data_IF_927798933395
#
_entry.id   IF_927798933395
#
_cell.length_a   1.000
_cell.length_b   1.000
_cell.length_c   1.000
_cell.angle_alpha   90.00
_cell.angle_beta   90.00
_cell.angle_gamma   90.00
#
_symmetry.space_group_name_H-M   'P 1'
#
loop_
_entity.id
_entity.type
_entity.pdbx_description
1 polymer ?
#
# COMPACT_ATOMS: atom_id res chain seq x y z
N UNK A 1 23.35 -27.25 23.26
CA UNK A 1 22.72 -26.72 21.33
C UNK A 1 22.18 -25.45 22.03
N UNK A 2 23.24 -24.65 21.50
CA UNK A 2 22.26 -23.10 22.15
C UNK A 2 20.87 -23.18 21.66
N UNK A 3 19.96 -22.35 22.66
CA UNK A 3 19.01 -21.50 21.84
C UNK A 3 18.57 -20.70 21.29
N UNK A 4 17.81 -20.27 19.86
CA UNK A 4 17.34 -19.36 18.55
C UNK A 4 16.97 -18.78 19.07
N UNK A 5 17.20 -17.60 20.03
CA UNK A 5 17.18 -16.53 20.73
C UNK A 5 18.30 -15.53 20.44
N UNK A 6 19.27 -15.65 19.71
CA UNK A 6 20.69 -14.05 20.08
C UNK A 6 20.88 -14.05 18.55
N UNK A 7 20.21 -14.46 17.43
CA UNK A 7 21.03 -13.94 16.40
C UNK A 7 20.49 -12.68 15.89
N UNK A 8 19.34 -12.35 16.67
CA UNK A 8 18.97 -10.34 15.88
C UNK A 8 19.47 -9.61 17.08
N UNK A 9 20.83 -9.21 16.85
CA UNK A 9 21.40 -8.22 17.48
C UNK A 9 22.26 -7.73 16.83
N UNK A 10 22.93 -8.23 15.74
CA UNK A 10 23.91 -7.61 15.05
C UNK A 10 23.67 -6.73 13.82
N UNK A 11 22.21 -7.24 13.35
CA UNK A 11 22.47 -6.08 11.78
C UNK A 11 21.89 -4.54 11.89
N UNK A 12 22.14 -4.49 12.90
CA UNK A 12 21.31 -2.25 13.20
C UNK A 12 23.07 -1.82 12.54
N UNK A 13 23.86 -2.32 11.85
CA UNK A 13 25.10 -1.35 11.68
C UNK A 13 25.13 -0.29 10.24
N UNK A 14 23.92 -0.42 9.57
CA UNK A 14 23.87 -0.02 8.34
C UNK A 14 23.84 1.69 8.06
N UNK A 15 24.29 2.24 9.19
CA UNK A 15 24.01 3.49 9.64
C UNK A 15 25.38 4.27 10.72
N UNK A 16 25.98 4.23 9.19
CA UNK A 16 27.51 5.04 9.59
C UNK A 16 27.82 6.45 8.66
N UNK A 17 26.87 7.18 9.59
CA UNK A 17 27.57 8.49 8.98
C UNK A 17 26.49 9.61 10.27
N UNK A 18 27.15 10.71 10.90
CA UNK A 18 26.46 11.20 11.85
C UNK A 18 26.60 10.54 13.53
N UNK A 19 27.58 10.91 14.01
CA UNK A 19 27.98 10.71 15.30
C UNK A 19 27.98 12.41 15.95
N UNK A 20 26.78 12.18 16.71
CA UNK A 20 26.68 13.15 17.45
C UNK A 20 26.16 12.93 19.05
N UNK A 21 26.75 13.85 19.72
CA UNK A 21 27.14 14.14 21.35
C UNK A 21 26.16 13.11 22.34
N UNK A 22 26.30 12.63 23.09
CA UNK A 22 25.47 12.07 24.74
C UNK A 22 25.08 12.80 25.35
N UNK A 23 23.50 12.72 25.30
CA UNK A 23 23.15 14.41 26.64
C UNK A 23 21.71 14.67 26.17
N UNK A 24 20.95 14.37 24.96
CA UNK A 24 19.92 15.12 24.48
C UNK A 24 18.78 14.61 24.68
N UNK A 25 17.73 15.45 25.54
CA UNK A 25 16.61 14.62 25.66
C UNK A 25 15.44 13.78 24.54
N UNK A 26 14.80 13.23 25.00
CA UNK A 26 13.88 12.45 23.89
C UNK A 26 13.13 13.41 22.95
N UNK A 27 13.79 13.38 22.06
CA UNK A 27 13.29 14.41 21.05
C UNK A 27 11.70 14.04 20.56
N UNK A 28 10.99 14.74 20.38
CA UNK A 28 9.59 14.84 19.85
C UNK A 28 9.90 13.88 18.38
N UNK A 29 8.91 13.00 18.33
CA UNK A 29 8.78 12.32 17.17
C UNK A 29 9.90 12.36 15.81
N UNK A 30 11.00 11.67 15.75
CA UNK A 30 11.94 11.95 14.71
C UNK A 30 11.16 12.78 13.23
N UNK A 31 10.78 13.26 12.47
CA UNK A 31 10.28 13.68 11.75
C UNK A 31 10.43 12.76 10.59
N UNK A 32 9.20 12.60 9.80
CA UNK A 32 9.45 11.27 8.71
C UNK A 32 10.40 11.97 7.07
N UNK A 33 11.34 12.05 7.70
CA UNK A 33 12.66 12.25 7.39
C UNK A 33 13.34 11.97 6.13
N UNK A 34 13.39 10.76 6.12
CA UNK A 34 13.43 9.72 4.80
C UNK A 34 13.00 9.72 4.10
N UNK A 35 11.37 10.03 3.76
CA UNK A 35 10.54 10.45 2.43
C UNK A 35 11.26 11.50 2.08
N UNK A 36 11.37 12.16 3.13
CA UNK A 36 11.61 13.60 2.53
C UNK A 36 13.23 13.98 1.46
N UNK A 37 13.72 12.69 2.38
CA UNK A 37 15.38 12.75 1.69
C UNK A 37 15.12 11.99 1.05
N UNK A 38 14.38 11.04 0.75
CA UNK A 38 14.10 10.22 -0.74
C UNK A 38 13.38 11.12 -2.05
N UNK A 39 12.73 11.68 -1.48
CA UNK A 39 12.24 12.84 -2.60
C UNK A 39 13.33 14.33 -2.82
N UNK A 40 14.05 14.77 -2.14
CA UNK A 40 14.86 15.40 -2.21
C UNK A 40 16.22 15.06 -3.34
N UNK A 41 17.30 13.69 -3.24
CA UNK A 41 17.26 12.87 -3.76
C UNK A 41 17.08 12.74 -5.28
N UNK A 42 15.68 12.36 -5.24
CA UNK A 42 15.47 11.68 -6.78
C UNK A 42 14.18 12.75 -6.95
N UNK A 43 14.10 14.19 -6.82
CA UNK A 43 13.52 15.02 -7.55
C UNK A 43 13.37 14.66 -8.99
N UNK A 44 14.12 15.16 -9.51
CA UNK A 44 13.82 14.64 -10.92
C UNK A 44 13.06 13.76 -11.69
N UNK A 45 12.83 12.80 -10.74
CA UNK A 45 12.07 11.49 -11.23
C UNK A 45 10.61 11.88 -11.02
N UNK A 46 10.26 12.55 -9.71
CA UNK A 46 9.15 12.93 -9.09
C UNK A 46 8.66 13.36 -9.96
N UNK A 47 7.27 12.93 -9.78
CA UNK A 47 6.16 14.13 -10.46
C UNK A 47 4.82 14.11 -9.47
N UNK A 48 4.32 15.16 -9.48
CA UNK A 48 3.23 15.34 -8.55
C UNK A 48 2.23 14.88 -9.56
N UNK A 49 1.03 13.62 -9.09
CA UNK A 49 -0.41 13.65 -9.99
C UNK A 49 -1.25 13.68 -9.46
N UNK A 50 -2.50 14.11 -9.33
CA UNK A 50 -3.57 14.11 -8.81
C UNK A 50 -3.00 14.37 -7.02
N UNK A 51 -2.10 15.02 -6.74
CA UNK A 51 -1.80 15.71 -5.33
C UNK A 51 -0.92 14.16 -5.29
N UNK A 52 -0.57 13.00 -5.54
CA UNK A 52 0.25 12.13 -4.99
C UNK A 52 1.23 11.65 -5.59
N UNK A 53 2.60 11.90 -5.12
CA UNK A 53 4.09 11.76 -5.77
C UNK A 53 3.73 10.61 -6.56
N UNK A 54 4.73 10.56 -7.78
CA UNK A 54 4.44 9.45 -8.85
C UNK A 54 6.06 9.28 -9.58
N UNK A 55 6.44 8.21 -10.37
CA UNK A 55 7.39 7.97 -10.88
C UNK A 55 6.70 7.89 -12.64
N UNK A 56 7.20 8.64 -13.59
CA UNK A 56 7.38 8.05 -14.95
C UNK A 56 7.75 6.80 -15.29
N UNK A 57 7.10 5.87 -15.48
CA UNK A 57 7.64 4.47 -15.68
C UNK A 57 7.07 3.51 -17.09
N UNK A 58 7.39 3.62 -18.10
CA UNK A 58 6.80 3.16 -19.44
C UNK A 58 6.21 3.88 -19.83
N UNK A 59 4.56 3.58 -20.03
CA UNK A 59 4.02 4.42 -20.40
C UNK A 59 2.68 5.43 -19.19
N UNK A 60 3.21 5.15 -18.49
CA UNK A 60 2.47 5.10 -17.14
C UNK A 60 3.47 6.26 -15.84
N UNK A 61 2.11 6.53 -14.72
CA UNK A 61 2.52 7.51 -13.83
C UNK A 61 1.99 6.12 -12.46
N UNK A 62 3.23 5.87 -12.01
CA UNK A 62 3.11 4.53 -10.55
C UNK A 62 3.40 5.14 -9.23
N UNK A 63 2.58 5.15 -8.27
CA UNK A 63 2.71 6.40 -7.42
C UNK A 63 3.92 5.40 -6.20
N UNK A 64 4.16 6.51 -5.53
CA UNK A 64 5.65 6.24 -5.14
C UNK A 64 5.35 5.80 -3.73
N UNK A 65 5.85 4.68 -2.80
CA UNK A 65 5.30 4.21 -1.41
C UNK A 65 5.48 5.57 -0.32
N UNK A 66 4.41 5.52 0.19
CA UNK A 66 4.61 6.84 1.19
C UNK A 66 3.71 5.97 2.19
N UNK A 67 3.11 6.51 3.61
CA UNK A 67 2.25 6.51 4.80
C UNK A 67 0.58 6.15 4.03
N UNK A 68 0.56 6.80 3.06
CA UNK A 68 -0.64 7.34 2.03
C UNK A 68 -1.29 6.57 1.08
N UNK A 69 -0.34 5.60 0.56
CA UNK A 69 -0.45 4.38 -0.25
C UNK A 69 -1.24 3.35 0.57
N UNK A 70 -2.35 2.79 0.17
CA UNK A 70 -3.27 1.91 0.10
C UNK A 70 -3.42 1.15 -0.62
N UNK A 71 -3.29 0.90 -1.94
CA UNK A 71 -3.60 -0.25 -2.85
C UNK A 71 -1.89 -0.27 -3.12
N UNK A 72 -1.63 -1.59 -3.34
CA UNK A 72 -0.28 -2.55 -3.67
C UNK A 72 -1.02 -3.52 -4.67
N UNK A 73 -1.67 -3.86 -5.33
CA UNK A 73 -2.47 -4.49 -6.06
C UNK A 73 -2.27 -3.76 -7.69
N UNK A 74 -1.16 -2.55 -7.39
CA UNK A 74 -0.86 -2.12 -8.70
C UNK A 74 0.95 -1.67 -8.62
N UNK A 75 1.25 -1.25 -10.07
CA UNK A 75 2.76 -0.69 -9.70
C UNK A 75 2.99 0.07 -8.96
N UNK A 76 3.46 -0.25 -8.00
CA UNK A 76 4.43 0.90 -6.81
C UNK A 76 5.71 1.37 -7.00
N UNK A 77 5.99 2.48 -6.27
CA UNK A 77 7.99 2.63 -6.53
C UNK A 77 8.14 3.16 -4.66
N UNK A 78 9.27 2.19 -4.48
CA UNK A 78 9.68 2.44 -2.93
C UNK A 78 11.74 2.59 -3.51
N UNK A 79 11.21 4.39 -2.79
CA UNK A 79 12.53 4.64 -3.24
C UNK A 79 13.47 5.01 -1.92
N UNK A 80 14.47 4.99 -2.35
CA UNK A 80 15.81 4.46 -1.61
C UNK A 80 15.83 5.97 -1.26
N UNK A 81 16.77 6.65 0.59
CA UNK A 81 16.24 7.72 0.90
C UNK A 81 17.68 8.54 0.57
N UNK A 82 18.98 8.25 -0.17
CA UNK A 82 19.93 8.84 -1.22
C UNK A 82 20.03 7.90 -2.85
N UNK A 83 20.76 9.29 -3.31
CA UNK A 83 21.02 8.99 -4.93
C UNK A 83 21.43 7.66 -5.15
N UNK A 84 22.35 7.61 -4.37
CA UNK A 84 23.01 6.44 -4.27
C UNK A 84 21.87 4.84 -4.27
N UNK A 85 20.94 4.80 -3.85
CA UNK A 85 20.28 3.91 -4.27
C UNK A 85 19.08 3.79 -5.27
N UNK A 86 18.92 2.14 -4.96
CA UNK A 86 17.72 1.82 -5.70
C UNK A 86 16.29 2.22 -5.67
N UNK A 87 15.66 2.19 -6.49
CA UNK A 87 14.31 2.16 -6.57
C UNK A 87 13.48 1.20 -6.94
N UNK A 88 13.08 0.73 -5.92
CA UNK A 88 12.36 -0.58 -5.70
C UNK A 88 11.05 -0.66 -6.75
N UNK A 89 10.44 -1.45 -7.31
CA UNK A 89 9.75 -1.51 -8.23
C UNK A 89 8.66 -2.94 -7.53
N UNK A 90 7.63 -2.72 -7.19
CA UNK A 90 6.44 -3.85 -6.90
C UNK A 90 5.80 -3.58 -7.92
N UNK A 91 6.15 -5.01 -9.12
CA UNK A 91 4.85 -4.80 -10.29
C UNK A 91 4.04 -6.20 -9.78
N UNK A 92 2.74 -6.24 -9.95
CA UNK A 92 1.69 -7.13 -9.70
C UNK A 92 1.36 -8.46 -10.60
N UNK A 93 2.24 -7.86 -11.72
CA UNK A 93 2.33 -8.90 -12.72
C UNK A 93 3.40 -9.46 -12.92
N UNK A 94 4.22 -9.78 -11.97
CA UNK A 94 5.33 -10.65 -12.23
C UNK A 94 4.92 -11.88 -11.64
N UNK A 95 5.36 -13.36 -12.00
CA UNK A 95 5.16 -14.20 -12.47
C UNK A 95 5.34 -14.82 -10.93
N UNK A 96 6.82 -14.52 -10.24
CA UNK A 96 6.95 -15.17 -8.84
C UNK A 96 6.20 -14.36 -8.29
N UNK A 97 5.63 -13.40 -7.73
CA UNK A 97 4.35 -12.48 -7.18
C UNK A 97 3.29 -13.54 -7.78
N UNK A 98 3.02 -13.88 -8.35
CA UNK A 98 1.53 -14.20 -9.20
C UNK A 98 1.45 -15.92 -8.00
N UNK A 99 2.70 -16.80 -8.56
CA UNK A 99 3.15 -17.61 -8.24
C UNK A 99 3.11 -17.97 -6.36
N UNK A 100 3.37 -16.69 -6.09
CA UNK A 100 4.23 -16.93 -3.78
C UNK A 100 2.63 -16.40 -3.70
N UNK A 101 1.62 -15.80 -4.36
CA UNK A 101 -0.05 -15.36 -3.52
C UNK A 101 -0.72 -16.33 -4.15
N UNK A 102 -0.42 -17.23 -4.94
CA UNK A 102 -1.21 -18.84 -5.04
C UNK A 102 -0.96 -19.45 -3.93
N UNK A 103 0.73 -19.89 -3.52
CA UNK A 103 1.08 -20.30 -2.48
C UNK A 103 0.40 -20.04 -1.27
N UNK A 104 0.54 -18.75 -0.68
CA UNK A 104 -0.18 -18.09 0.24
C UNK A 104 -1.66 -18.90 0.41
N UNK A 105 -2.13 -18.49 -0.68
CA UNK A 105 -3.87 -18.65 -0.77
C UNK A 105 -3.84 -20.51 -0.43
N UNK A 106 -2.98 -21.17 -0.73
CA UNK A 106 -3.01 -22.51 -0.32
C UNK A 106 -2.89 -22.96 1.39
N UNK A 107 -1.69 -21.85 1.82
CA UNK A 107 -1.52 -21.99 2.91
C UNK A 107 -2.46 -21.65 4.21
N UNK A 108 -3.30 -20.67 3.49
CA UNK A 108 -4.44 -20.08 4.42
C UNK A 108 -5.33 -21.48 4.96
N UNK A 109 -5.74 -21.26 5.95
CA UNK A 109 -6.78 -22.44 6.44
C UNK A 109 -8.08 -22.18 6.29
N UNK A 110 -8.96 -22.22 6.32
CA UNK A 110 -10.68 -22.36 6.06
C UNK A 110 -10.68 -21.75 7.50
N UNK A 111 -11.30 -20.53 7.51
CA UNK A 111 -12.09 -19.96 8.31
C UNK A 111 -10.54 -19.55 9.48
N UNK A 112 -9.36 -18.92 8.83
CA UNK A 112 -8.13 -18.47 9.48
C UNK A 112 -8.82 -17.01 10.05
N UNK A 113 -8.26 -16.76 11.45
CA UNK A 113 -8.38 -15.53 11.76
C UNK A 113 -6.95 -14.75 11.32
N UNK A 114 -7.55 -13.05 11.18
CA UNK A 114 -6.41 -12.08 10.72
C UNK A 114 -5.23 -12.33 11.22
N UNK A 115 -4.69 -12.46 12.71
CA UNK A 115 -3.49 -12.94 13.24
C UNK A 115 -2.82 -14.14 12.29
N UNK A 116 -3.66 -15.46 12.23
CA UNK A 116 -3.20 -16.70 11.29
C UNK A 116 -3.04 -16.44 10.30
N UNK A 117 -3.64 -15.24 9.03
CA UNK A 117 -2.98 -15.02 7.67
C UNK A 117 -2.08 -14.09 7.98
N UNK A 118 -1.82 -13.55 8.80
CA UNK A 118 -0.64 -12.59 8.81
C UNK A 118 0.57 -13.23 9.10
N UNK A 119 0.16 -14.17 10.14
CA UNK A 119 1.23 -15.15 10.42
C UNK A 119 1.77 -16.29 9.18
N UNK A 120 1.04 -16.32 7.98
CA UNK A 120 1.42 -16.99 6.99
C UNK A 120 2.38 -16.35 5.80
N UNK A 121 1.73 -14.97 6.25
CA UNK A 121 2.30 -13.54 4.86
C UNK A 121 3.96 -13.60 5.70
N UNK A 122 3.86 -13.55 7.00
CA UNK A 122 5.03 -13.30 7.31
C UNK A 122 6.38 -14.39 7.02
N UNK A 123 5.93 -15.81 7.40
CA UNK A 123 6.46 -16.99 6.97
C UNK A 123 6.65 -17.36 4.77
N UNK A 124 5.85 -16.64 4.68
CA UNK A 124 6.19 -16.53 3.10
C UNK A 124 6.96 -15.51 2.89
N UNK A 125 6.64 -14.72 3.38
CA UNK A 125 7.92 -13.14 3.11
C UNK A 125 9.43 -13.74 3.47
N UNK A 126 9.39 -14.53 4.56
CA UNK A 126 11.00 -14.63 5.27
C UNK A 126 11.28 -15.73 4.30
N UNK A 127 10.31 -16.70 3.63
CA UNK A 127 11.13 -18.12 2.72
C UNK A 127 11.65 -17.16 1.48
N UNK A 128 10.92 -16.27 1.05
CA UNK A 128 10.82 -15.29 -0.25
C UNK A 128 12.84 -14.78 -0.28
N UNK A 129 13.15 -14.41 1.30
CA UNK A 129 14.11 -13.21 1.33
C UNK A 129 14.96 -14.40 2.69
N UNK A 130 15.50 -15.28 2.16
CA UNK A 130 16.05 -16.24 3.37
C UNK A 130 17.51 -15.67 3.95
N UNK A 131 18.27 -14.49 3.03
CA UNK A 131 19.04 -13.73 2.92
C UNK A 131 19.20 -12.43 3.49
N UNK A 132 19.81 -12.38 4.67
CA UNK A 132 19.31 -10.49 5.50
C UNK A 132 20.87 -10.17 4.92
N UNK A 133 22.29 -11.37 4.73
CA UNK A 133 23.20 -10.19 5.04
C UNK A 133 23.32 -9.23 3.91
N UNK A 134 23.94 -8.07 4.24
CA UNK A 134 23.83 -7.16 4.00
C UNK A 134 25.03 -6.55 2.73
N UNK A 135 25.74 -7.36 2.65
CA UNK A 135 26.94 -7.60 1.99
C UNK A 135 26.77 -7.82 0.30
N UNK A 136 25.86 -9.20 -0.06
CA UNK A 136 25.14 -9.69 -0.81
C UNK A 136 24.30 -8.49 -1.36
N UNK A 137 23.56 -8.04 -0.39
CA UNK A 137 22.69 -6.96 -1.28
C UNK A 137 23.03 -5.69 -1.71
N UNK A 138 24.55 -5.22 -1.10
CA UNK A 138 25.24 -4.43 -1.59
C UNK A 138 25.90 -4.73 -2.76
N UNK A 139 26.23 -5.46 -3.29
CA UNK A 139 26.84 -6.18 -4.34
C UNK A 139 26.04 -6.08 -5.10
N UNK A 140 25.03 -6.83 -5.03
CA UNK A 140 23.75 -7.09 -6.24
C UNK A 140 23.18 -5.69 -6.49
N UNK A 141 23.17 -4.26 -5.56
CA UNK A 141 22.29 -3.34 -5.77
C UNK A 141 23.72 -2.73 -6.33
N UNK A 142 24.79 -2.62 -6.41
CA UNK A 142 26.23 -1.65 -7.22
C UNK A 142 25.83 -2.38 -8.59
N UNK A 143 25.75 -3.85 -8.54
CA UNK A 143 25.80 -4.51 -9.96
C UNK A 143 24.68 -3.75 -10.95
N UNK A 144 23.18 -3.64 -10.45
CA UNK A 144 22.60 -2.98 -11.39
C UNK A 144 22.53 -1.08 -11.43
N UNK A 145 23.20 -0.84 -10.54
CA UNK A 145 23.68 0.55 -11.08
C UNK A 145 24.37 1.07 -11.87
N UNK A 146 25.74 0.07 -11.82
CA UNK A 146 26.53 0.26 -12.80
C UNK A 146 26.40 -0.14 -14.00
N UNK A 147 25.18 -1.37 -14.49
CA UNK A 147 24.60 -1.20 -15.48
C UNK A 147 23.47 -0.10 -15.95
N UNK A 148 23.05 0.90 -15.16
CA UNK A 148 22.57 1.99 -15.35
C UNK A 148 20.87 2.05 -15.29
N UNK A 149 20.58 0.79 -14.67
CA UNK A 149 19.37 0.41 -13.92
C UNK A 149 19.19 0.84 -12.78
N UNK A 150 18.42 1.78 -12.37
CA UNK A 150 18.31 2.38 -10.89
C UNK A 150 16.93 1.90 -10.64
N UNK A 151 16.21 1.57 -11.47
CA UNK A 151 14.83 0.57 -11.10
C UNK A 151 15.12 -0.79 -11.34
N UNK A 152 14.90 -1.52 -9.55
CA UNK A 152 14.86 -2.80 -9.48
C UNK A 152 14.06 -3.47 -9.26
N UNK A 153 13.20 -4.32 -10.03
CA UNK A 153 12.32 -5.33 -9.49
C UNK A 153 12.00 -5.92 -8.50
N UNK A 154 11.46 -6.03 -7.35
CA UNK A 154 11.17 -6.61 -6.05
C UNK A 154 10.93 -8.34 -6.30
N UNK A 155 10.93 -9.22 -7.58
CA UNK A 155 10.72 -10.28 -7.63
C UNK A 155 11.88 -10.38 -8.09
N UNK A 156 13.27 -9.72 -8.77
CA UNK A 156 14.43 -9.67 -8.66
C UNK A 156 15.30 -10.00 -7.31
N UNK A 157 14.67 -9.50 -6.51
CA UNK A 157 15.48 -9.76 -5.29
C UNK A 157 14.68 -11.17 -4.58
N UNK A 158 13.53 -11.09 -5.02
CA UNK A 158 13.14 -12.86 -4.46
C UNK A 158 13.59 -13.67 -5.24
N UNK A 159 13.91 -13.94 -6.39
CA UNK A 159 14.62 -14.52 -7.10
C UNK A 159 16.63 -14.98 -6.42
N UNK A 160 17.18 -13.88 -6.24
CA UNK A 160 18.24 -14.04 -5.91
C UNK A 160 18.49 -13.78 -3.65
N UNK A 161 17.12 -14.15 -3.50
CA UNK A 161 16.38 -14.53 -2.25
C UNK A 161 17.19 -13.66 -1.27
N UNK A 162 17.68 -12.73 -1.54
CA UNK A 162 18.13 -11.07 -0.68
C UNK A 162 17.26 -10.20 -0.39
N UNK A 163 17.11 -10.34 0.64
CA UNK A 163 15.79 -8.95 1.20
C UNK A 163 16.23 -8.13 2.33
N UNK A 164 15.72 -7.20 2.35
CA UNK A 164 15.98 -6.15 4.31
C UNK A 164 14.83 -5.68 3.96
N UNK A 165 14.48 -5.03 5.33
CA UNK A 165 13.13 -4.55 5.80
C UNK A 165 12.29 -4.22 4.87
N UNK A 166 12.77 -3.51 3.73
CA UNK A 166 12.11 -2.60 2.87
C UNK A 166 11.37 -3.34 1.54
N UNK A 167 12.49 -4.08 1.37
CA UNK A 167 11.68 -5.91 0.50
C UNK A 167 10.49 -6.58 0.79
N UNK A 168 10.72 -6.86 2.45
CA UNK A 168 9.84 -7.70 3.19
C UNK A 168 8.58 -6.73 3.44
N UNK A 169 8.84 -5.45 3.88
CA UNK A 169 7.77 -4.96 4.09
C UNK A 169 6.59 -4.41 2.46
N UNK A 170 7.24 -4.40 1.64
CA UNK A 170 6.57 -4.13 0.36
C UNK A 170 6.49 -5.76 -0.24
N UNK A 171 6.38 -6.74 0.01
CA UNK A 171 6.11 -7.98 0.08
C UNK A 171 5.00 -8.00 0.87
N UNK A 172 4.85 -7.91 1.54
CA UNK A 172 4.19 -8.14 2.70
C UNK A 172 2.85 -7.19 2.40
N UNK A 173 3.06 -5.92 1.85
CA UNK A 173 1.98 -4.58 1.60
C UNK A 173 1.13 -5.37 0.61
N UNK A 174 2.03 -6.12 -0.36
CA UNK A 174 1.61 -6.36 -2.12
C UNK A 174 -0.03 -7.84 -1.52
N UNK A 175 0.93 -8.29 -0.43
CA UNK A 175 0.21 -10.12 0.19
C UNK A 175 -0.87 -9.88 0.68
N UNK A 176 -1.44 -8.68 1.21
CA UNK A 176 -2.04 -8.26 2.48
C UNK A 176 -3.08 -7.25 1.35
N UNK A 177 -2.89 -6.54 0.28
CA UNK A 177 -3.48 -5.70 -0.37
C UNK A 177 -4.41 -7.07 -1.44
N UNK A 178 -3.94 -7.69 -1.86
CA UNK A 178 -4.30 -8.91 -2.88
C UNK A 178 -5.18 -9.66 -2.14
N UNK A 179 -5.04 -9.94 -0.99
CA UNK A 179 -5.94 -10.83 0.33
C UNK A 179 -7.28 -9.93 0.70
N UNK A 180 -7.38 -8.42 0.69
CA UNK A 180 -8.22 -7.70 0.78
C UNK A 180 -9.17 -7.59 -0.77
N UNK A 181 -8.53 -7.53 -1.71
CA UNK A 181 -9.68 -7.59 -3.13
C UNK A 181 -9.60 -8.65 -3.42
N UNK A 182 -9.57 -9.72 -2.83
CA UNK A 182 -10.15 -11.06 -2.94
C UNK A 182 -11.46 -11.72 -1.79
N UNK A 183 -11.43 -10.27 -0.73
CA UNK A 183 -12.38 -10.41 0.27
C UNK A 183 -12.07 -11.16 1.14
N UNK A 184 -10.31 -11.85 1.38
CA UNK A 184 -10.12 -12.98 2.58
C UNK A 184 -9.72 -12.30 3.92
N UNK A 185 -9.21 -11.25 3.32
CA UNK A 185 -8.81 -9.94 4.96
C UNK A 185 -10.25 -8.72 4.63
N UNK A 186 -10.27 -8.35 5.61
CA UNK A 186 -11.24 -6.95 5.42
C UNK A 186 -10.68 -5.99 6.51
N UNK A 187 -10.21 -4.96 5.56
CA UNK A 187 -9.04 -3.94 5.82
C UNK A 187 -8.21 -2.82 5.50
N UNK A 188 -7.22 -1.86 5.89
CA UNK A 188 -6.43 -1.38 5.28
C UNK A 188 -5.10 -1.72 5.75
N UNK A 189 -4.03 -1.33 4.38
CA UNK A 189 -2.82 -2.13 4.21
C UNK A 189 -2.80 -0.48 4.47
N UNK A 190 -1.13 -0.55 5.84
CA UNK A 190 -0.81 0.53 6.21
C UNK A 190 0.73 0.37 6.00
N UNK A 191 1.82 0.85 5.14
CA UNK A 191 3.03 1.27 5.02
C UNK A 191 3.61 1.89 5.77
N UNK A 192 4.40 1.23 7.08
CA UNK A 192 5.32 2.14 7.45
C UNK A 192 6.59 2.43 7.11
N UNK A 193 7.22 3.61 7.29
CA UNK A 193 8.58 4.03 7.04
C UNK A 193 9.14 5.20 8.52
N UNK A 194 9.83 4.53 9.10
CA UNK A 194 10.46 5.24 10.49
C UNK A 194 11.85 5.87 10.53
N UNK A 195 12.90 6.55 11.03
CA UNK A 195 13.87 6.95 10.86
C UNK A 195 14.64 6.50 12.46
N UNK A 196 15.11 5.59 13.06
CA UNK A 196 15.21 5.71 14.33
C UNK A 196 16.96 6.21 14.58
N UNK A 197 16.88 7.24 15.18
CA UNK A 197 18.08 7.61 15.84
C UNK A 197 19.34 6.46 16.39
N UNK A 198 20.13 6.82 15.75
CA UNK A 198 21.06 5.19 16.12
C UNK A 198 20.74 3.68 15.22
N UNK A 199 20.02 3.67 14.93
CA UNK A 199 19.54 2.43 14.35
C UNK A 199 18.94 1.75 13.02
N UNK A 200 19.03 3.13 12.00
CA UNK A 200 18.46 3.06 10.89
C UNK A 200 17.02 3.66 10.37
N UNK A 201 16.54 3.66 9.08
CA UNK A 201 15.98 3.47 8.69
C UNK A 201 15.19 2.03 8.60
N UNK A 202 13.92 1.90 9.33
CA UNK A 202 13.02 0.95 9.14
C UNK A 202 11.46 0.53 8.78
N UNK A 203 11.25 0.27 7.66
CA UNK A 203 10.02 -0.34 7.21
C UNK A 203 9.49 -1.54 7.74
N UNK A 204 8.27 -1.43 7.80
CA UNK A 204 7.13 -2.75 8.37
C UNK A 204 5.82 -2.24 7.84
N UNK A 205 4.80 -2.91 8.05
CA UNK A 205 3.20 -2.73 8.30
C UNK A 205 2.44 -2.52 9.04
N UNK A 206 1.30 -1.97 8.53
CA UNK A 206 0.48 -2.33 10.06
C UNK A 206 -0.76 -3.01 8.83
N UNK A 207 -1.44 -3.53 9.49
CA UNK A 207 -2.81 -3.80 8.67
C UNK A 207 -4.47 -3.57 10.00
N UNK A 208 -5.20 -2.55 9.19
CA UNK A 208 -6.41 -2.22 10.18
C UNK A 208 -7.92 -3.37 10.10
N UNK A 209 -7.64 -4.26 10.24
CA UNK A 209 -8.61 -5.01 10.70
C UNK A 209 -10.20 -4.26 10.95
N UNK A 210 -11.10 -4.00 10.38
CA UNK A 210 -12.66 -3.89 9.82
C UNK A 210 -13.24 -4.51 10.59
N UNK A 211 -13.43 -5.96 10.68
CA UNK A 211 -14.12 -7.38 10.88
C UNK A 211 -13.89 -7.05 12.80
N UNK A 212 -13.02 -6.91 13.22
CA UNK A 212 -12.79 -6.69 14.36
C UNK A 212 -12.44 -5.53 14.87
N UNK A 213 -11.88 -4.51 14.44
CA UNK A 213 -11.73 -3.29 14.52
C UNK A 213 -10.17 -3.03 15.55
N UNK A 214 -9.65 -3.97 15.09
CA UNK A 214 -7.89 -4.23 16.06
C UNK A 214 -6.86 -3.81 14.72
N UNK A 215 -5.56 -3.00 14.99
CA UNK A 215 -4.78 -2.38 14.63
C UNK A 215 -3.41 -3.19 14.80
N UNK A 216 -3.13 -4.36 13.79
CA UNK A 216 -2.19 -5.53 13.53
C UNK A 216 -1.03 -4.67 13.34
N UNK A 217 0.12 -5.11 13.83
CA UNK A 217 1.90 -4.74 12.85
C UNK A 217 2.25 -6.34 12.88
N UNK A 218 2.75 -6.21 11.36
CA UNK A 218 3.41 -6.79 10.36
C UNK A 218 4.86 -6.83 10.37
N UNK A 219 5.47 -7.17 11.02
CA UNK A 219 7.36 -7.04 10.66
C UNK A 219 7.54 -8.35 10.57
N UNK A 220 8.13 -8.75 8.64
CA UNK A 220 8.62 -10.30 8.79
C UNK A 220 9.89 -10.49 9.41
N UNK A 221 10.59 -9.48 9.87
CA UNK A 221 12.08 -9.98 10.23
C UNK A 221 12.10 -9.73 12.08
N UNK A 222 11.23 -9.69 12.64
CA UNK A 222 10.40 -10.36 13.86
C UNK A 222 9.97 -11.26 14.05
N UNK A 223 9.54 -11.76 13.49
CA UNK A 223 8.85 -13.24 13.30
C UNK A 223 7.26 -12.91 14.09
N UNK A 224 6.58 -11.77 14.63
CA UNK A 224 5.98 -11.87 15.31
C UNK A 224 4.78 -11.05 14.63
N UNK A 225 3.16 -11.00 14.59
CA UNK A 225 2.53 -10.27 14.54
C UNK A 225 1.98 -10.25 15.98
N UNK A 226 1.73 -8.80 15.79
CA UNK A 226 0.59 -7.98 16.95
C UNK A 226 -0.20 -7.40 17.16
N UNK A 227 -1.23 -7.47 17.80
CA UNK A 227 -2.11 -6.72 17.92
C UNK A 227 -1.94 -5.38 19.08
N UNK A 228 -1.64 -4.67 18.48
CA UNK A 228 -1.82 -3.21 19.31
C UNK A 228 -2.29 -2.56 20.17
N UNK A 229 -3.87 -3.15 19.75
CA UNK A 229 -5.08 -2.69 20.92
C UNK A 229 -4.87 -4.16 22.23
N UNK A 230 -3.83 -5.16 21.63
CA UNK A 230 -4.40 -6.49 22.73
C UNK A 230 -2.79 -6.08 23.67
N UNK A 231 -1.76 -5.64 23.02
CA UNK A 231 -0.19 -5.80 23.36
C UNK A 231 -0.16 -4.25 23.22
N UNK A 232 -0.82 -3.26 24.44
CA UNK A 232 -0.11 -1.73 23.73
C UNK A 232 1.35 -1.82 24.46
N UNK A 233 2.30 -1.29 23.90
CA UNK A 233 3.55 -0.80 24.06
C UNK A 233 4.72 -2.26 23.67
N UNK A 234 4.08 -3.25 23.07
CA UNK A 234 5.22 -4.15 22.34
C UNK A 234 5.81 -3.55 21.10
N UNK A 235 5.72 -2.40 20.33
CA UNK A 235 6.68 -2.27 19.73
C UNK A 235 7.22 -0.97 20.00
N UNK A 236 6.91 -0.42 21.41
CA UNK A 236 7.59 0.36 21.80
C UNK A 236 8.60 0.07 22.54
N UNK A 237 8.48 -1.47 23.27
CA UNK A 237 9.70 -2.32 23.55
C UNK A 237 10.34 -2.79 22.56
N UNK A 238 10.22 -3.39 20.95
CA UNK A 238 10.36 -3.77 20.10
C UNK A 238 11.54 -2.96 19.55
N UNK A 239 11.29 -2.24 19.20
CA UNK A 239 12.02 -0.86 18.76
C UNK A 239 12.79 0.45 19.80
N UNK A 240 12.69 0.28 21.28
CA UNK A 240 12.88 0.82 21.77
C UNK A 240 12.92 2.66 21.71
N UNK A 241 11.82 2.59 21.61
CA UNK A 241 11.13 4.21 20.54
C UNK A 241 9.87 4.66 21.45
N UNK A 242 9.26 5.29 21.64
CA UNK A 242 7.82 5.45 21.10
C UNK A 242 7.01 5.50 19.56
N UNK A 243 6.91 4.56 19.46
CA UNK A 243 6.63 4.39 18.45
C UNK A 243 5.35 4.21 17.80
N UNK A 244 4.60 4.31 18.81
CA UNK A 244 3.00 4.38 19.17
C UNK A 244 2.69 5.00 19.26
N UNK A 245 3.08 5.79 19.93
CA UNK A 245 2.23 7.46 20.00
C UNK A 245 2.05 8.43 18.75
N UNK A 246 3.22 7.74 17.60
CA UNK A 246 3.32 8.46 16.34
C UNK A 246 2.23 7.49 15.67
N UNK A 247 1.72 6.77 16.36
CA UNK A 247 0.92 5.58 15.31
C UNK A 247 -0.60 6.28 15.82
N UNK A 248 -0.75 6.62 16.96
CA UNK A 248 -2.36 6.91 17.66
C UNK A 248 -2.22 8.51 17.36
N UNK A 249 -1.31 9.03 17.19
CA UNK A 249 -1.15 10.24 16.73
C UNK A 249 -1.88 10.40 14.67
N UNK A 250 -1.31 9.33 14.45
CA UNK A 250 -1.61 9.36 12.72
C UNK A 250 -3.44 8.63 12.92
N UNK A 251 -3.24 7.35 13.19
CA UNK A 251 -4.98 7.05 13.02
C UNK A 251 -5.89 6.45 14.37
N UNK A 252 -5.46 7.37 15.34
CA UNK A 252 -6.13 7.79 16.43
C UNK A 252 -6.08 6.21 17.26
N UNK A 253 -7.07 5.58 17.75
CA UNK A 253 -7.03 4.49 18.85
C UNK A 253 -7.06 3.16 18.11
N UNK A 254 -5.83 2.19 18.36
CA UNK A 254 -5.64 0.65 17.93
C UNK A 254 -6.92 -0.03 18.01
N UNK A 255 -8.21 0.35 18.66
CA UNK A 255 -9.07 -0.33 18.22
C UNK A 255 -10.16 0.88 18.03
N UNK A 256 -11.03 0.42 16.64
CA UNK A 256 -11.46 0.65 16.26
C UNK A 256 -12.81 0.85 17.44
N UNK A 257 -14.47 1.84 17.18
CA UNK A 257 -15.45 1.31 18.13
C UNK A 257 -16.01 0.31 17.41
N UNK A 258 -16.18 -0.84 18.23
CA UNK A 258 -17.09 -2.11 17.44
C UNK A 258 -18.64 -1.36 17.03
N UNK A 259 -18.70 -1.44 16.10
CA UNK A 259 -20.17 -1.32 15.55
C UNK A 259 -21.35 -1.91 16.88
N UNK A 260 -21.56 -1.21 17.54
CA UNK A 260 -22.40 -1.58 18.94
C UNK A 260 -23.34 -2.10 18.13
N UNK A 261 -23.61 -3.59 18.30
CA UNK A 261 -24.56 -4.12 18.11
C UNK A 261 -26.18 -3.28 18.19
N UNK A 262 -26.40 -2.35 17.58
CA UNK A 262 -27.65 -1.98 18.10
C UNK A 262 -28.63 -3.00 18.27
N UNK A 263 -28.97 -2.75 19.54
CA UNK A 263 -30.05 -4.26 20.07
C UNK A 263 -30.89 -3.47 19.88
N UNK A 264 -31.28 -4.30 18.53
CA UNK A 264 -33.16 -3.50 18.01
C UNK A 264 -33.88 -4.30 19.19
N UNK A 265 -34.12 -3.88 20.48
CA UNK A 265 -35.42 -4.30 20.81
C UNK A 265 -36.69 -4.07 20.18
N UNK A 266 -37.03 -4.98 19.34
CA UNK A 266 -38.33 -5.14 19.05
C UNK A 266 -39.45 -4.44 19.79
N UNK A 267 -39.78 -3.61 18.87
CA UNK A 267 -41.46 -3.43 19.32
C UNK A 267 -41.89 -2.74 17.99
N UNK A 268 -42.90 -3.56 17.73
CA UNK A 268 -44.49 -3.24 17.26
C UNK A 268 -43.97 -2.65 15.71
N UNK A 269 -44.18 -3.44 14.59
CA UNK A 269 -45.30 -3.20 13.25
C UNK A 269 -45.39 -1.66 12.96
N UNK A 270 -44.72 -1.06 12.23
CA UNK A 270 -45.37 -0.53 11.13
C UNK A 270 -44.35 -0.31 9.82
N UNK A 271 -45.03 -0.83 8.40
CA UNK A 271 -44.44 -0.69 7.38
C UNK A 271 -43.79 0.48 7.01
N UNK A 272 -43.15 1.32 6.86
CA UNK A 272 -42.54 2.56 5.87
C UNK A 272 -41.09 2.72 5.61
N UNK A 273 -40.77 2.55 4.39
CA UNK A 273 -39.83 3.15 3.26
C UNK A 273 -38.13 2.08 3.69
N UNK A 274 -37.81 1.81 3.10
CA UNK A 274 -36.08 1.08 3.09
C UNK A 274 -35.47 2.29 3.62
N UNK A 275 -34.07 2.15 4.66
CA UNK A 275 -33.38 2.89 5.30
C UNK A 275 -32.37 2.86 4.43
N UNK A 276 -31.85 4.02 3.95
CA UNK A 276 -30.49 4.22 3.11
C UNK A 276 -29.72 3.47 3.85
N UNK A 277 -28.75 2.80 3.82
CA UNK A 277 -27.28 2.85 3.95
C UNK A 277 -26.61 3.92 4.55
N UNK A 278 -26.37 3.64 6.14
CA UNK A 278 -25.16 5.07 6.38
C UNK A 278 -23.97 5.23 5.32
N UNK A 279 -23.77 6.44 4.89
CA UNK A 279 -22.60 6.53 3.76
C UNK A 279 -21.54 6.74 4.67
N UNK A 280 -20.89 6.13 4.51
CA UNK A 280 -19.22 5.77 5.19
C UNK A 280 -18.36 6.82 5.07
N UNK A 281 -18.02 8.21 5.90
CA UNK A 281 -16.99 9.25 5.04
C UNK A 281 -15.86 9.13 4.43
N UNK A 282 -15.83 8.85 3.31
CA UNK A 282 -14.11 8.22 2.65
C UNK A 282 -13.22 8.99 3.91
N UNK A 283 -12.24 8.29 4.93
CA UNK A 283 -10.96 8.82 5.17
C UNK A 283 -10.50 9.78 4.25
N UNK A 284 -10.43 11.36 4.14
CA UNK A 284 -9.61 12.14 3.41
C UNK A 284 -8.48 11.74 3.93
N UNK A 285 -7.14 11.46 2.84
CA UNK A 285 -5.97 11.43 3.13
C UNK A 285 -4.95 12.80 3.81
N UNK A 286 -4.85 12.68 5.10
CA UNK A 286 -3.85 13.84 5.41
C UNK A 286 -2.74 13.86 4.02
N UNK A 287 -3.38 14.75 3.78
CA UNK A 287 -2.28 15.16 2.50
C UNK A 287 -1.26 15.80 2.88
N UNK A 288 0.08 15.39 2.89
CA UNK A 288 1.19 15.43 3.61
C UNK A 288 1.34 16.56 3.28
N UNK A 289 1.34 17.68 4.12
CA UNK A 289 1.70 19.14 3.27
C UNK A 289 3.15 19.73 3.55
N UNK A 290 3.92 18.87 4.06
CA UNK A 290 5.31 19.19 4.13
C UNK A 290 6.56 18.70 3.07
N UNK A 291 5.52 17.23 2.50
CA UNK A 291 5.89 16.76 1.19
C UNK A 291 5.64 17.50 0.34
N UNK A 292 4.55 18.87 0.01
CA UNK A 292 4.41 19.22 -0.84
C UNK A 292 5.36 20.63 -0.94
N UNK A 293 5.83 21.22 0.26
CA UNK A 293 6.18 22.06 0.14
C UNK A 293 8.11 21.60 0.16
N UNK A 294 8.47 20.30 -0.04
CA UNK A 294 9.90 20.42 -0.49
C UNK A 294 9.87 20.37 -1.97
N UNK A 295 8.51 19.64 -2.78
CA UNK A 295 8.35 19.62 -4.10
C UNK A 295 8.26 21.30 -4.84
N UNK A 296 7.78 21.93 -4.00
CA UNK A 296 7.45 23.21 -4.58
C UNK A 296 8.41 24.21 -4.42
N UNK A 297 9.45 24.14 -3.33
CA UNK A 297 10.65 24.67 -3.25
C UNK A 297 11.57 24.40 -4.49
N UNK A 298 11.79 23.22 -4.86
CA UNK A 298 13.05 22.66 -6.17
C UNK A 298 12.48 23.18 -7.58
N UNK A 299 11.44 24.44 -7.26
CA UNK A 299 10.74 24.42 -8.96
C UNK A 299 10.64 22.50 -9.52
N UNK A 300 10.04 21.72 -8.99
CA UNK A 300 9.30 20.74 -9.75
C UNK A 300 7.86 20.78 -10.23
N UNK A 301 8.40 20.76 -11.75
CA UNK A 301 7.00 20.68 -12.45
C UNK A 301 6.11 20.11 -12.13
N UNK A 302 4.93 21.29 -11.48
CA UNK A 302 3.67 20.26 -10.78
C UNK A 302 2.97 20.27 -12.25
N UNK A 303 2.84 19.13 -12.87
CA UNK A 303 1.91 18.94 -13.82
C UNK A 303 0.46 18.66 -13.16
N UNK A 304 0.25 20.18 -12.89
CA UNK A 304 -1.11 19.72 -12.51
C UNK A 304 -2.03 19.57 -13.99
N UNK A 305 -2.34 18.48 -14.30
CA UNK A 305 -3.08 18.02 -15.20
C UNK A 305 -4.87 18.20 -15.02
N UNK A 306 -5.56 19.73 -15.07
CA UNK A 306 -6.22 19.87 -14.83
C UNK A 306 -7.97 18.94 -15.28
N UNK A 307 -7.29 18.50 -16.27
CA UNK A 307 -8.33 18.07 -17.24
C UNK A 307 -8.34 16.41 -17.35
N UNK A 308 -9.22 16.24 -17.29
CA UNK A 308 -9.55 14.27 -17.39
C UNK A 308 -9.15 14.29 -18.58
N UNK A 309 -7.94 13.05 -19.44
CA UNK A 309 -7.94 13.09 -20.31
C UNK A 309 -9.73 12.76 -20.77
N UNK A 310 -10.00 13.67 -21.48
CA UNK A 310 -11.35 13.59 -22.45
C UNK A 310 -11.06 12.07 -23.14
N UNK A 311 -11.24 10.81 -22.93
CA UNK A 311 -11.42 10.07 -23.67
C UNK A 311 -12.44 10.09 -24.60
N UNK A 312 -11.64 10.60 -26.00
CA UNK A 312 -12.79 10.85 -26.94
C UNK A 312 -13.39 9.00 -27.20
N UNK A 313 -14.42 8.82 -26.65
CA UNK A 313 -15.27 7.65 -26.69
C UNK A 313 -15.19 7.05 -28.35
N UNK A 314 -15.32 8.20 -29.10
CA UNK A 314 -15.76 7.82 -30.62
C UNK A 314 -14.42 7.10 -31.36
N UNK A 315 -13.04 8.07 -30.99
CA UNK A 315 -12.05 7.52 -31.58
C UNK A 315 -11.51 5.91 -30.44
N UNK A 316 -11.63 5.50 -29.63
CA UNK A 316 -11.61 4.38 -28.85
C UNK A 316 -12.25 3.34 -29.77
N UNK A 317 -13.78 3.45 -29.52
CA UNK A 317 -14.57 3.18 -30.57
C UNK A 317 -14.02 2.59 -32.25
N UNK A 318 -13.90 3.61 -32.58
CA UNK A 318 -13.56 3.55 -34.07
C UNK A 318 -12.37 2.46 -34.12
N UNK A 319 -11.03 2.81 -32.91
CA UNK A 319 -10.17 2.05 -33.30
C UNK A 319 -10.23 0.39 -33.16
N UNK A 320 -10.91 0.16 -31.89
CA UNK A 320 -12.12 -0.99 -31.74
C UNK A 320 -12.59 -1.75 -32.77
N UNK A 321 -13.20 -1.23 -33.73
CA UNK A 321 -13.78 -1.70 -34.75
C UNK A 321 -12.73 -1.78 -35.76
N UNK A 322 -11.72 -1.06 -35.87
CA UNK A 322 -10.97 -1.28 -36.79
C UNK A 322 -9.92 -2.35 -36.71
N UNK A 323 -10.04 -3.17 -35.67
CA UNK A 323 -9.60 -4.34 -35.25
C UNK A 323 -10.35 -5.12 -35.29
N UNK A 324 -11.17 -5.31 -36.00
CA UNK A 324 -12.12 -6.44 -36.23
C UNK A 324 -13.03 -7.38 -35.17
N UNK A 325 -12.88 -6.39 -33.88
CA UNK A 325 -13.45 -7.05 -32.97
C UNK A 325 -15.48 -6.52 -33.17
N UNK A 326 -15.82 -7.85 -32.70
CA UNK A 326 -17.43 -7.63 -32.69
C UNK A 326 -17.58 -7.04 -31.51
N UNK A 327 -18.47 -6.06 -31.58
CA UNK A 327 -19.10 -5.16 -30.05
C UNK A 327 -19.51 -5.55 -28.86
N UNK A 328 -18.99 -6.62 -27.96
CA UNK A 328 -19.54 -7.02 -27.07
C UNK A 328 -20.72 -6.41 -26.47
N UNK A 329 -21.96 -6.60 -26.67
CA UNK A 329 -22.54 -6.09 -26.04
C UNK A 329 -22.71 -5.93 -24.43
N UNK A 330 -22.11 -4.86 -24.03
CA UNK A 330 -21.94 -4.89 -22.29
C UNK A 330 -22.50 -3.46 -22.42
N UNK A 331 -23.31 -3.09 -22.81
CA UNK A 331 -23.89 -1.37 -22.89
C UNK A 331 -24.26 -1.11 -21.28
N UNK A 332 -24.66 -2.05 -20.24
CA UNK A 332 -25.46 -1.97 -19.10
C UNK A 332 -24.38 -1.91 -18.31
N UNK A 333 -22.61 -2.21 -18.37
CA UNK A 333 -21.64 -2.17 -17.07
C UNK A 333 -20.54 -1.01 -17.15
N UNK A 334 -20.49 -0.49 -18.69
CA UNK A 334 -19.91 0.63 -18.54
C UNK A 334 -20.65 2.26 -18.05
N UNK A 335 -21.75 2.13 -18.20
CA UNK A 335 -22.63 3.17 -17.70
C UNK A 335 -22.49 3.52 -15.88
N UNK A 336 -22.34 2.05 -15.24
CA UNK A 336 -22.59 2.29 -13.85
C UNK A 336 -20.79 2.97 -13.60
N UNK A 337 -20.16 2.92 -14.07
CA UNK A 337 -18.79 3.62 -13.60
C UNK A 337 -18.22 5.37 -13.71
N UNK A 338 -19.34 5.75 -14.36
CA UNK A 338 -19.04 7.35 -14.78
C UNK A 338 -19.98 8.35 -14.62
N UNK A 339 -21.20 7.81 -13.42
CA UNK A 339 -21.99 9.09 -12.95
C UNK A 339 -22.09 9.63 -12.08
N UNK A 340 -21.82 11.03 -11.53
CA UNK A 340 -22.28 11.77 -10.37
C UNK A 340 -23.63 11.33 -9.65
N UNK A 341 -23.73 11.24 -8.47
CA UNK A 341 -25.27 10.75 -8.11
C UNK A 341 -26.09 11.68 -8.49
N UNK A 342 -26.25 12.61 -9.09
CA UNK A 342 -27.26 13.48 -8.72
C UNK A 342 -27.98 13.78 -10.25
N UNK A 343 -27.82 12.65 -11.32
CA UNK A 343 -28.97 12.82 -12.31
C UNK A 343 -29.26 11.08 -12.71
N UNK A 344 -30.34 10.51 -11.79
CA UNK A 344 -30.85 9.55 -12.06
C UNK A 344 -32.45 10.26 -12.35
N UNK A 345 -33.23 10.80 -13.10
CA UNK A 345 -34.66 11.13 -13.52
C UNK A 345 -34.71 10.54 -14.74
N UNK A 346 -36.04 9.50 -15.09
CA UNK A 346 -36.48 9.95 -16.16
C UNK A 346 -35.85 8.19 -17.29
N UNK A 347 -36.51 6.91 -16.82
CA UNK A 347 -36.53 5.96 -18.09
C UNK A 347 -37.61 6.42 -18.61
N UNK A 348 -37.06 6.55 -19.52
CA UNK A 348 -38.41 6.39 -21.05
C UNK A 348 -38.90 5.45 -21.66
N UNK A 349 -40.38 5.06 -21.68
CA UNK A 349 -41.26 3.86 -21.33
C UNK A 349 -40.85 3.58 -23.35
N UNK A 350 -39.69 2.97 -23.70
CA UNK A 350 -39.66 2.28 -25.12
C UNK A 350 -40.72 1.17 -25.30
N UNK A 351 -42.03 1.64 -25.28
CA UNK A 351 -43.01 0.65 -25.93
C UNK A 351 -43.75 1.00 -27.30
N UNK A 352 -43.17 1.22 -28.31
CA UNK A 352 -43.69 1.45 -29.53
C UNK A 352 -42.56 1.74 -30.34
N UNK A 353 -42.68 0.60 -31.14
CA UNK A 353 -42.14 0.33 -32.66
C UNK A 353 -43.12 0.02 -33.15
N UNK A 354 -43.78 0.65 -34.31
CA UNK A 354 -44.76 -0.23 -35.62
C UNK A 354 -44.28 -0.81 -35.98
N UNK A 355 -44.74 -2.33 -36.25
CA UNK A 355 -44.50 -3.07 -37.45
C UNK A 355 -45.04 -2.86 -38.90
N UNK A 356 -44.27 -2.73 -39.26
CA UNK A 356 -43.70 -2.55 -41.19
C UNK A 356 -43.87 -4.15 -41.26
N UNK A 357 -44.95 -3.94 -41.99
CA UNK A 357 -46.29 -4.74 -42.94
C UNK A 357 -45.41 -4.79 -44.57
N UNK A 358 -45.46 -6.05 -44.72
CA UNK A 358 -45.40 -6.27 -46.51
C UNK A 358 -43.67 -5.85 -47.16
N UNK A 359 -43.77 -6.84 -48.06
CA UNK A 359 -44.72 -7.90 -48.78
C UNK A 359 -43.56 -9.19 -48.82
#
# INVERSE_FOLDING_TARGET
MPSSFEIIKDENNLNNAEQDQAGTPIQPLAEMNRTKLAFQHHYNRIKMFHGAPCIKYQDGYSPIVTRDVRNFNQRVFSIGSSSSREMLLLDPEAESLKKLYAELRQNIKQNATTPEILQEISKLTQKAFPISETAFLKAFVEKHLREGNPVIPLDEFMQAGIGICRHHSLLNAFLMSRLVEDSILQGEVIHQRHSFHKHGAHTWNLFRDTKDGKLYSLDSLWKNVTSLADNPGDLNKLYGLDVESGIKAAFGTFQLPSKQKVHVTSAEHKVHAAPSLPIIPEPVPALNRALMGILCEKNTPLIIQKERPQIDLEEVIKEELSHGHEPILHHNQINRFFKPADEVDKIVDISNFPSKSNP
#
